data_IF_132996800408
#
_entry.id   IF_132996800408
#
_cell.length_a   1.000
_cell.length_b   1.000
_cell.length_c   1.000
_cell.angle_alpha   90.00
_cell.angle_beta   90.00
_cell.angle_gamma   90.00
#
_symmetry.space_group_name_H-M   'P 1'
#
loop_
_entity.id
_entity.type
_entity.pdbx_description
1 polymer ?
#
# COMPACT_ATOMS: atom_id res chain seq x y z
N UNK A 1 -21.20 10.62 5.86
CA UNK A 1 -21.46 11.38 4.98
C UNK A 1 -22.21 11.37 4.62
N UNK A 2 -23.32 12.32 4.56
CA UNK A 2 -24.56 12.25 4.14
C UNK A 2 -24.25 12.48 2.36
N UNK A 3 -24.85 11.92 1.93
CA UNK A 3 -24.59 12.79 0.17
C UNK A 3 -26.17 13.53 -0.08
N UNK A 4 -25.63 14.73 0.70
CA UNK A 4 -26.46 16.26 0.68
C UNK A 4 -25.99 16.95 -0.03
N UNK A 5 -26.63 18.53 -0.11
CA UNK A 5 -25.39 19.55 -0.60
C UNK A 5 -24.82 19.89 0.67
N UNK A 6 -23.70 20.69 0.45
CA UNK A 6 -22.83 21.16 1.71
C UNK A 6 -23.51 22.15 2.41
N UNK A 7 -24.44 22.61 2.12
CA UNK A 7 -25.13 23.45 3.01
C UNK A 7 -26.19 23.00 4.63
N UNK A 8 -26.35 21.84 3.98
CA UNK A 8 -27.50 20.94 4.60
C UNK A 8 -26.28 20.26 5.43
N UNK A 9 -25.37 19.54 4.58
CA UNK A 9 -24.72 19.21 5.62
C UNK A 9 -24.15 19.83 6.99
N UNK A 10 -23.92 20.86 6.74
CA UNK A 10 -23.99 22.11 7.52
C UNK A 10 -24.72 22.33 8.93
N UNK A 11 -26.05 22.51 8.33
CA UNK A 11 -26.93 22.71 9.41
C UNK A 11 -27.23 21.53 10.25
N UNK A 12 -26.69 20.35 9.85
CA UNK A 12 -27.47 19.10 10.83
C UNK A 12 -25.86 18.56 11.42
N UNK A 13 -24.88 19.13 10.75
CA UNK A 13 -23.66 19.11 11.56
C UNK A 13 -23.20 17.47 12.09
N UNK A 14 -23.54 16.39 11.17
CA UNK A 14 -23.60 15.22 10.98
C UNK A 14 -22.02 14.63 11.61
N UNK A 15 -22.21 13.94 12.69
CA UNK A 15 -20.82 13.28 13.12
C UNK A 15 -20.39 12.34 11.79
N UNK A 16 -18.98 12.90 11.56
CA UNK A 16 -18.37 11.76 10.65
C UNK A 16 -17.61 10.82 11.55
N UNK A 17 -17.46 9.90 11.22
CA UNK A 17 -16.95 8.42 10.86
C UNK A 17 -15.62 7.81 9.43
N UNK A 18 -15.08 7.61 9.87
CA UNK A 18 -13.96 7.09 8.58
C UNK A 18 -14.01 5.66 9.51
N UNK A 19 -14.58 4.99 9.64
CA UNK A 19 -14.43 3.67 10.29
C UNK A 19 -14.53 2.43 8.64
N UNK A 20 -13.46 1.91 8.49
CA UNK A 20 -12.67 1.17 7.44
C UNK A 20 -13.81 0.04 7.37
N UNK A 21 -14.98 -0.36 6.30
CA UNK A 21 -15.22 -1.82 6.29
C UNK A 21 -15.02 -2.89 5.06
N UNK A 22 -14.11 -1.87 4.30
CA UNK A 22 -13.82 -2.80 3.13
C UNK A 22 -13.13 -1.41 2.02
N UNK A 23 -12.61 -2.34 1.18
CA UNK A 23 -11.48 -2.21 0.17
C UNK A 23 -12.29 -2.37 -1.55
N UNK A 24 -11.62 -1.15 -1.88
CA UNK A 24 -12.17 -1.19 -3.66
C UNK A 24 -10.95 -1.11 -4.66
N UNK A 25 -10.59 -1.97 -5.51
CA UNK A 25 -9.64 -2.12 -6.16
C UNK A 25 -9.34 -0.93 -7.25
N UNK A 26 -8.27 -0.26 -7.16
CA UNK A 26 -7.94 0.85 -8.19
C UNK A 26 -6.50 0.93 -8.88
N UNK A 27 -6.78 1.43 -9.69
CA UNK A 27 -4.96 1.59 -10.51
C UNK A 27 -5.07 3.24 -10.78
N UNK A 28 -3.68 3.32 -10.38
CA UNK A 28 -3.41 5.05 -10.83
C UNK A 28 -3.33 5.04 -12.23
N UNK A 29 -3.14 6.71 -12.45
CA UNK A 29 -3.13 7.65 -14.33
C UNK A 29 -1.29 7.12 -13.71
N UNK A 30 -0.99 6.48 -15.14
CA UNK A 30 0.32 6.18 -15.54
C UNK A 30 1.61 6.99 -14.83
N UNK A 31 1.27 8.14 -15.40
CA UNK A 31 2.19 9.35 -15.20
C UNK A 31 2.55 9.78 -13.06
N UNK A 32 1.41 8.95 -12.59
CA UNK A 32 1.80 9.15 -11.07
C UNK A 32 2.43 8.16 -10.47
N UNK A 33 2.68 7.18 -11.27
CA UNK A 33 3.56 5.97 -10.56
C UNK A 33 4.78 6.23 -10.43
N UNK A 34 5.21 7.42 -11.63
CA UNK A 34 7.01 7.83 -10.16
C UNK A 34 6.49 8.17 -9.91
N UNK A 35 5.96 9.18 -9.17
CA UNK A 35 5.50 9.80 -7.95
C UNK A 35 5.50 8.70 -6.37
N UNK A 36 4.68 7.56 -7.16
CA UNK A 36 4.50 6.52 -6.06
C UNK A 36 5.88 6.05 -5.36
N UNK A 37 6.22 5.45 -6.73
CA UNK A 37 7.42 4.42 -6.52
C UNK A 37 8.75 5.24 -6.01
N UNK A 38 9.14 7.05 -6.03
CA UNK A 38 9.84 7.52 -4.98
C UNK A 38 9.05 8.05 -4.02
N UNK A 39 8.27 8.26 -3.52
CA UNK A 39 7.71 8.06 -2.32
C UNK A 39 8.23 6.81 -1.65
N UNK A 40 7.86 5.33 -1.79
CA UNK A 40 7.92 4.36 -1.50
C UNK A 40 9.37 3.94 -1.59
N UNK A 41 10.50 4.36 -2.06
CA UNK A 41 11.98 4.25 -2.23
C UNK A 41 12.76 5.58 -0.97
N UNK A 42 11.69 6.28 -0.89
CA UNK A 42 12.15 7.73 0.30
C UNK A 42 11.88 7.18 1.35
N UNK A 43 11.28 6.36 1.50
CA UNK A 43 10.45 5.85 2.75
C UNK A 43 11.57 5.16 3.21
N UNK A 44 11.51 3.80 1.99
CA UNK A 44 12.37 2.33 2.79
C UNK A 44 13.89 2.98 2.73
N UNK A 45 14.19 3.87 2.38
CA UNK A 45 16.00 4.36 2.69
C UNK A 45 15.77 4.71 4.50
N UNK A 46 14.78 6.00 4.49
CA UNK A 46 14.42 6.63 5.86
C UNK A 46 14.82 5.52 6.91
N UNK A 47 13.71 4.42 6.51
CA UNK A 47 13.20 3.18 7.47
C UNK A 47 14.96 2.45 7.43
N UNK A 48 15.60 2.25 6.99
CA UNK A 48 17.29 1.68 6.89
C UNK A 48 17.76 2.08 7.03
N UNK A 49 18.02 3.92 7.13
CA UNK A 49 18.84 4.46 7.89
C UNK A 49 18.93 4.45 9.36
N UNK A 50 17.20 4.77 9.68
CA UNK A 50 17.10 5.72 11.19
C UNK A 50 16.74 4.50 11.67
N UNK A 51 16.37 2.94 11.08
CA UNK A 51 16.22 1.97 12.09
C UNK A 51 16.88 0.61 11.29
N UNK A 52 17.90 0.28 11.45
CA UNK A 52 18.26 -0.91 10.30
C UNK A 52 17.47 -2.46 10.88
N UNK A 53 17.23 -3.14 10.17
CA UNK A 53 17.70 -3.19 8.89
C UNK A 53 16.40 -2.87 7.82
N UNK A 54 15.72 -1.91 8.36
CA UNK A 54 14.90 -0.83 7.71
C UNK A 54 13.60 -1.97 7.65
N UNK A 55 12.61 -1.57 6.53
CA UNK A 55 11.48 -2.30 6.30
C UNK A 55 11.64 -3.87 5.20
N UNK A 56 11.20 -4.72 6.28
CA UNK A 56 11.52 -6.07 5.59
C UNK A 56 9.91 -6.39 5.11
N UNK A 57 9.74 -7.06 3.47
CA UNK A 57 8.57 -7.46 3.41
C UNK A 57 7.94 -6.17 3.14
N UNK A 58 6.16 -6.26 3.05
CA UNK A 58 5.29 -5.63 2.77
C UNK A 58 5.39 -3.98 3.51
N UNK A 59 5.10 -3.19 2.88
CA UNK A 59 4.78 -1.63 3.77
C UNK A 59 3.64 -1.30 2.32
N UNK A 60 2.70 -0.26 3.10
CA UNK A 60 1.35 0.17 2.72
C UNK A 60 1.80 2.16 2.50
N UNK A 61 1.68 3.17 2.26
CA UNK A 61 1.76 4.47 1.99
C UNK A 61 0.43 4.89 1.83
N UNK A 62 -0.67 4.89 2.76
CA UNK A 62 -1.82 5.60 2.27
C UNK A 62 -1.58 7.19 1.94
N UNK A 63 -2.59 7.48 1.01
CA UNK A 63 -1.86 8.98 0.25
C UNK A 63 -3.53 9.20 -0.21
N UNK A 64 -3.70 10.92 -0.67
CA UNK A 64 -4.23 11.04 -1.15
C UNK A 64 -3.85 11.87 -2.41
N UNK A 65 -4.68 11.91 -3.58
CA UNK A 65 -4.32 12.74 -4.91
C UNK A 65 -4.81 14.01 -4.91
N UNK A 66 -3.61 15.01 -4.88
CA UNK A 66 -4.71 16.93 -4.85
C UNK A 66 -5.25 16.51 -5.70
N UNK A 67 -6.00 17.56 -5.96
CA UNK A 67 -6.56 18.64 -7.83
C UNK A 67 -5.19 18.88 -8.54
N UNK A 68 -3.90 19.11 -8.37
CA UNK A 68 -2.53 19.40 -8.84
C UNK A 68 -2.09 17.88 -9.08
N UNK A 69 -2.34 16.81 -8.95
CA UNK A 69 -1.85 15.72 -9.21
C UNK A 69 -0.75 15.04 -8.54
N UNK A 70 -0.57 15.83 -7.04
CA UNK A 70 0.63 15.16 -6.22
C UNK A 70 0.34 14.46 -5.26
N UNK A 71 0.54 14.09 -4.83
CA UNK A 71 0.73 12.57 -3.44
C UNK A 71 0.69 13.27 -2.20
N UNK A 72 0.29 13.27 -1.17
CA UNK A 72 0.07 13.54 -0.09
C UNK A 72 0.28 11.98 0.98
N UNK A 73 0.80 11.61 1.33
CA UNK A 73 0.62 10.57 2.47
C UNK A 73 0.38 11.03 4.09
N UNK A 74 -0.35 10.23 4.30
CA UNK A 74 -1.21 10.72 6.13
C UNK A 74 -1.10 9.26 6.58
N UNK A 75 -0.94 8.34 6.39
CA UNK A 75 -0.43 7.39 7.39
C UNK A 75 0.35 5.79 6.42
N UNK A 76 1.00 5.12 7.48
CA UNK A 76 1.73 3.99 6.77
C UNK A 76 1.14 3.00 7.43
N UNK A 77 1.43 1.98 6.99
CA UNK A 77 1.03 0.30 7.76
C UNK A 77 2.74 0.43 6.85
N UNK A 78 3.40 -0.69 8.24
CA UNK A 78 4.95 -1.35 8.42
C UNK A 78 4.91 -2.77 8.31
N UNK A 79 3.32 -3.03 7.37
CA UNK A 79 3.32 -4.58 7.42
C UNK A 79 2.53 -4.64 6.39
N UNK A 80 1.61 -5.83 5.81
CA UNK A 80 0.81 -6.07 4.74
C UNK A 80 -0.46 -4.96 5.24
N UNK A 81 -0.77 -4.64 4.09
CA UNK A 81 -2.39 -3.98 4.37
C UNK A 81 -3.13 -4.49 3.61
N UNK A 82 -4.29 -4.35 5.03
CA UNK A 82 -5.75 -4.88 4.20
C UNK A 82 -6.17 -4.70 3.09
N UNK A 83 -5.89 -3.47 2.39
CA UNK A 83 -6.25 -3.54 0.91
C UNK A 83 -6.03 -4.26 0.30
N UNK A 84 -4.66 -4.93 0.23
CA UNK A 84 -4.43 -6.05 -0.69
C UNK A 84 -5.05 -7.23 -0.64
N UNK A 85 -6.37 -7.00 -0.04
CA UNK A 85 -7.37 -8.49 0.28
C UNK A 85 -8.15 -8.36 -1.24
N UNK A 86 -8.10 -6.84 -1.61
CA UNK A 86 -8.81 -7.19 -3.07
C UNK A 86 -8.41 -7.90 -4.13
N UNK A 87 -6.98 -8.60 -4.12
CA UNK A 87 -6.32 -9.09 -5.12
C UNK A 87 -5.87 -10.35 -4.50
N UNK A 88 -6.58 -10.71 -3.17
CA UNK A 88 -6.52 -12.41 -3.14
C UNK A 88 -6.42 -13.30 -4.18
N UNK A 89 -7.79 -13.59 -5.09
CA UNK A 89 -7.92 -14.18 -5.84
C UNK A 89 -7.72 -14.16 -7.12
N UNK A 90 -7.42 -13.00 -7.57
CA UNK A 90 -7.20 -12.37 -8.84
C UNK A 90 -5.51 -12.07 -8.95
N UNK A 91 -5.12 -11.44 -8.00
CA UNK A 91 -3.61 -11.21 -8.03
C UNK A 91 -3.34 -9.59 -8.31
N UNK A 92 -2.63 -8.64 -7.80
CA UNK A 92 -2.24 -7.16 -8.38
C UNK A 92 -1.81 -7.27 -9.53
N UNK A 93 -3.28 -5.97 -10.46
CA UNK A 93 -2.66 -5.43 -11.41
C UNK A 93 -1.38 -5.16 -12.06
N UNK A 94 -0.37 -4.85 -11.03
CA UNK A 94 0.68 -4.99 -11.42
C UNK A 94 2.00 -5.65 -10.73
N UNK A 95 1.11 -6.62 -10.23
CA UNK A 95 2.44 -8.05 -9.81
C UNK A 95 2.54 -8.44 -11.30
N UNK A 96 1.83 -8.90 -12.23
CA UNK A 96 2.00 -9.43 -13.16
C UNK A 96 3.04 -9.12 -14.35
N UNK A 97 3.53 -7.75 -13.95
CA UNK A 97 4.41 -7.17 -14.82
C UNK A 97 5.77 -7.57 -14.53
N UNK A 98 6.25 -8.25 -13.44
CA UNK A 98 7.30 -8.35 -12.74
C UNK A 98 7.01 -9.70 -12.79
N UNK A 99 6.45 -10.71 -12.28
CA UNK A 99 6.36 -12.23 -12.39
C UNK A 99 5.13 -13.17 -13.30
N UNK A 100 5.29 -12.69 -14.46
CA UNK A 100 4.64 -13.18 -15.27
C UNK A 100 3.29 -13.59 -14.96
N UNK A 101 3.07 -13.81 -13.54
CA UNK A 101 1.83 -14.24 -13.37
C UNK A 101 0.87 -13.39 -12.14
N UNK A 102 -0.43 -13.68 -11.67
CA UNK A 102 -1.24 -13.12 -10.87
C UNK A 102 -0.32 -13.12 -9.55
N UNK A 103 -0.33 -12.30 -8.55
CA UNK A 103 0.58 -12.90 -7.32
C UNK A 103 -0.80 -12.26 -6.16
N UNK A 104 -1.05 -12.08 -5.45
CA UNK A 104 -1.51 -11.60 -4.22
C UNK A 104 -0.22 -11.20 -3.14
N UNK A 105 -0.23 -10.49 -2.23
CA UNK A 105 0.55 -10.25 -1.26
C UNK A 105 1.11 -11.28 -0.26
N UNK A 106 0.29 -11.65 -0.01
CA UNK A 106 0.73 -12.91 0.65
C UNK A 106 1.37 -13.99 0.21
N UNK A 107 0.88 -14.23 -1.32
CA UNK A 107 1.87 -15.12 -2.06
C UNK A 107 3.19 -14.73 -2.39
N UNK A 108 3.56 -13.28 -2.48
CA UNK A 108 4.54 -12.95 -3.02
C UNK A 108 5.63 -12.92 -1.46
N UNK A 109 4.79 -12.77 -0.20
CA UNK A 109 5.74 -13.34 0.62
C UNK A 109 6.25 -14.19 0.87
N UNK A 110 5.81 -15.61 0.98
CA UNK A 110 5.65 -16.79 0.75
C UNK A 110 6.82 -16.93 -0.16
N UNK A 111 6.34 -16.42 -1.23
CA UNK A 111 7.71 -16.90 -2.37
C UNK A 111 9.07 -16.17 -1.96
N UNK A 112 9.23 -14.86 -1.51
CA UNK A 112 10.49 -13.84 -0.46
C UNK A 112 11.16 -15.61 0.70
N UNK A 113 10.07 -15.92 1.29
CA UNK A 113 11.06 -16.78 2.79
C UNK A 113 11.37 -17.71 2.07
N UNK A 114 10.49 -18.60 1.05
CA UNK A 114 11.07 -19.86 -0.05
C UNK A 114 12.62 -19.19 -0.31
N UNK A 115 12.46 -18.37 -0.85
CA UNK A 115 13.72 -18.19 -1.97
C UNK A 115 14.88 -17.84 -0.39
N UNK A 116 14.65 -17.15 0.26
CA UNK A 116 15.25 -16.50 1.13
C UNK A 116 16.37 -18.13 1.88
N UNK A 117 15.38 -19.20 1.94
CA UNK A 117 15.20 -20.27 2.66
C UNK A 117 15.94 -21.33 1.69
N UNK A 118 16.01 -21.52 0.20
CA UNK A 118 16.44 -21.80 -0.51
C UNK A 118 17.82 -21.42 -1.11
N UNK A 119 18.73 -20.43 -0.78
CA UNK A 119 19.34 -20.04 -0.35
C UNK A 119 20.20 -19.82 0.35
N UNK A 120 19.78 -20.08 1.81
CA UNK A 120 20.74 -20.23 2.80
C UNK A 120 20.48 -18.69 3.52
N UNK A 121 19.37 -17.53 3.16
CA UNK A 121 19.79 -16.18 3.78
C UNK A 121 18.33 -16.30 4.27
N UNK A 122 18.11 -16.94 5.24
CA UNK A 122 16.78 -16.90 6.22
C UNK A 122 16.96 -15.48 6.69
N UNK A 123 18.20 -15.49 7.25
CA UNK A 123 18.48 -13.98 8.34
C UNK A 123 18.10 -12.86 7.95
N UNK A 124 18.05 -12.83 6.41
CA UNK A 124 17.93 -11.20 5.78
C UNK A 124 15.84 -10.98 5.60
N UNK A 125 15.18 -12.14 5.50
CA UNK A 125 13.49 -12.11 5.46
C UNK A 125 12.94 -11.94 7.20
N UNK A 126 13.76 -12.28 8.47
CA UNK A 126 13.34 -12.70 9.61
C UNK A 126 14.29 -11.57 10.57
N UNK A 127 13.78 -11.34 11.51
CA UNK A 127 14.40 -10.94 12.51
C UNK A 127 14.47 -11.39 13.66
#
# INVERSE_FOLDING_TARGET
VYRLPAADQLSINPAVSYIEVGHEPATLRESLLEKVFKAGRRFAQACERLVPPGVIGPFTLQFIVTPDLDIVVYDVALRIGGGTNVYLGLGGQYSKLYHGRSLSMGRRMAVEVREAWETGQLSRATT
#
